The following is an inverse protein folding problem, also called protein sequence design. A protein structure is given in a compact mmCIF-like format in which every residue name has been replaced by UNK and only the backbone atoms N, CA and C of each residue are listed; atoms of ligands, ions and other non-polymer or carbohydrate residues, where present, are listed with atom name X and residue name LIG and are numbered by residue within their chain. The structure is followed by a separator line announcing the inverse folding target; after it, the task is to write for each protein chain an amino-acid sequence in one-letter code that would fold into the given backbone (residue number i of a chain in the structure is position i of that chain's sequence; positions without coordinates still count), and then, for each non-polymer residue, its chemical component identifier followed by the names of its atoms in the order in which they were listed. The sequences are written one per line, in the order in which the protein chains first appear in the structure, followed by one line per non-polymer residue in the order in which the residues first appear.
data_IF_112468071682
#
_entry.id   IF_112468071682
#
_cell.length_a   1.000
_cell.length_b   1.000
_cell.length_c   1.000
_cell.angle_alpha   90.00
_cell.angle_beta   90.00
_cell.angle_gamma   90.00
#
_symmetry.space_group_name_H-M   'P 1'
#
loop_
_entity.id
_entity.type
_entity.pdbx_description
1 polymer ?
#
# COMPACT_ATOMS: atom_id res chain seq x y z
N UNK A 1 -10.82 -67.70 20.99
CA UNK A 1 -10.74 -67.75 19.71
C UNK A 1 -10.04 -66.32 19.27
N UNK A 2 -8.24 -65.99 19.58
CA UNK A 2 -7.56 -65.07 18.80
C UNK A 2 -7.13 -64.95 17.29
N UNK A 3 -7.66 -63.83 17.11
CA UNK A 3 -7.19 -63.32 15.37
C UNK A 3 -6.18 -62.47 15.76
N UNK A 4 -5.26 -62.20 15.47
CA UNK A 4 -4.14 -61.03 15.45
C UNK A 4 -4.18 -61.01 13.47
N UNK A 5 -3.88 -59.38 13.70
CA UNK A 5 -3.80 -58.84 12.07
C UNK A 5 -3.39 -57.71 12.26
N UNK A 6 -1.85 -57.56 12.57
CA UNK A 6 -0.72 -57.33 11.86
C UNK A 6 -0.75 -55.32 11.46
N UNK A 7 0.33 -54.75 12.10
CA UNK A 7 0.62 -53.69 11.69
C UNK A 7 0.90 -53.15 10.32
N UNK A 8 0.61 -52.37 9.75
CA UNK A 8 1.32 -51.13 9.16
C UNK A 8 1.29 -49.87 8.89
N UNK A 9 1.92 -49.17 8.92
CA UNK A 9 1.72 -47.49 8.62
C UNK A 9 1.85 -47.25 7.34
N UNK A 10 0.55 -46.68 6.29
CA UNK A 10 1.46 -46.24 4.79
C UNK A 10 1.72 -45.06 5.04
N UNK A 11 3.55 -44.75 5.10
CA UNK A 11 3.78 -43.63 4.79
C UNK A 11 3.45 -43.07 2.92
N UNK A 12 3.75 -42.08 2.80
CA UNK A 12 4.43 -41.05 1.97
C UNK A 12 3.81 -39.49 2.27
N UNK A 13 4.66 -38.95 2.07
CA UNK A 13 4.50 -37.42 2.40
C UNK A 13 4.14 -36.50 1.22
N UNK A 14 2.84 -35.51 0.98
CA UNK A 14 2.31 -34.80 0.32
C UNK A 14 2.77 -33.42 0.28
N UNK A 15 4.59 -33.50 -0.24
CA UNK A 15 4.68 -31.74 -0.57
C UNK A 15 4.15 -32.22 -2.36
N UNK A 16 3.56 -31.23 -2.72
CA UNK A 16 3.20 -30.38 -4.19
C UNK A 16 1.43 -29.65 -4.05
N UNK A 17 1.51 -27.98 -3.46
CA UNK A 17 2.39 -27.49 -5.50
C UNK A 17 2.35 -25.96 -5.01
N UNK A 18 3.14 -25.30 -4.89
CA UNK A 18 2.86 -24.22 -4.98
C UNK A 18 1.93 -23.74 -6.56
N UNK A 19 0.67 -23.39 -6.24
CA UNK A 19 -0.19 -22.71 -7.17
C UNK A 19 0.63 -21.49 -7.71
N UNK A 20 1.36 -21.73 -9.34
CA UNK A 20 1.86 -20.49 -9.96
C UNK A 20 0.72 -20.19 -10.74
N UNK A 21 0.17 -19.29 -10.40
CA UNK A 21 -0.78 -18.15 -11.28
C UNK A 21 -0.05 -18.05 -12.39
N UNK A 22 0.69 -18.57 -13.08
CA UNK A 22 0.33 -18.31 -14.75
C UNK A 22 -0.42 -17.55 -14.75
N UNK A 23 -0.44 -16.53 -14.82
CA UNK A 23 -1.06 -15.57 -15.81
C UNK A 23 -0.29 -15.26 -17.17
N UNK A 24 -0.51 -16.21 -18.06
CA UNK A 24 -0.12 -16.01 -19.36
C UNK A 24 -0.43 -14.36 -19.74
N UNK A 25 0.24 -13.53 -19.84
CA UNK A 25 0.52 -11.80 -20.40
C UNK A 25 0.97 -12.23 -21.84
N UNK A 26 0.17 -12.29 -22.38
CA UNK A 26 0.22 -12.55 -24.04
C UNK A 26 0.33 -10.99 -24.71
N UNK A 27 1.36 -10.85 -24.47
CA UNK A 27 1.73 -9.14 -24.94
C UNK A 27 1.71 -9.48 -26.37
N UNK A 28 0.57 -8.49 -27.14
CA UNK A 28 0.39 -8.34 -28.57
C UNK A 28 1.76 -7.23 -28.78
N UNK A 29 2.51 -7.35 -29.37
CA UNK A 29 3.16 -6.63 -30.35
C UNK A 29 2.32 -5.29 -31.12
N UNK A 30 2.26 -4.12 -29.77
CA UNK A 30 2.03 -3.06 -30.98
C UNK A 30 2.96 -1.88 -31.08
N UNK A 31 3.71 -1.71 -32.05
CA UNK A 31 4.33 -1.04 -32.67
C UNK A 31 4.84 0.18 -31.44
N UNK A 32 5.89 0.69 -32.28
CA UNK A 32 6.90 1.62 -31.33
C UNK A 32 6.64 3.08 -31.47
N UNK A 33 5.80 3.75 -30.78
CA UNK A 33 5.24 5.30 -30.96
C UNK A 33 5.08 5.78 -29.94
N UNK A 34 4.63 4.98 -28.70
CA UNK A 34 4.25 5.94 -27.12
C UNK A 34 5.36 5.28 -25.90
N UNK A 35 6.05 4.99 -26.34
CA UNK A 35 7.26 4.83 -25.23
C UNK A 35 7.80 5.79 -24.04
N UNK A 36 7.30 7.25 -24.20
CA UNK A 36 7.88 8.16 -23.11
C UNK A 36 6.80 8.26 -22.05
N UNK A 37 5.30 8.24 -22.44
CA UNK A 37 4.70 8.13 -21.73
C UNK A 37 4.09 6.71 -20.61
N UNK A 38 4.30 5.95 -20.57
CA UNK A 38 4.38 4.47 -20.16
C UNK A 38 5.38 4.56 -18.91
N UNK A 39 6.39 4.89 -19.13
CA UNK A 39 7.36 4.87 -17.79
C UNK A 39 6.97 6.09 -16.49
N UNK A 40 6.11 6.79 -16.59
CA UNK A 40 5.71 7.53 -15.35
C UNK A 40 4.43 6.52 -14.86
N UNK A 41 3.92 5.70 -15.28
CA UNK A 41 3.08 4.87 -14.53
C UNK A 41 3.24 3.84 -13.72
N UNK A 42 4.29 3.28 -14.49
CA UNK A 42 4.60 1.62 -13.84
C UNK A 42 5.37 1.93 -12.47
N UNK A 43 5.68 2.74 -12.02
CA UNK A 43 6.26 3.11 -10.40
C UNK A 43 5.48 3.06 -8.80
N UNK A 44 4.42 2.75 -9.46
CA UNK A 44 3.23 3.11 -8.64
C UNK A 44 2.39 1.77 -7.63
N UNK A 45 2.54 0.45 -8.42
CA UNK A 45 2.15 -0.72 -8.06
C UNK A 45 2.70 -1.75 -7.20
N UNK A 46 3.79 -1.67 -6.55
CA UNK A 46 4.60 -2.70 -6.13
C UNK A 46 4.65 -2.68 -4.51
N UNK A 47 3.98 -2.06 -3.75
CA UNK A 47 3.99 -2.13 -2.32
C UNK A 47 3.24 -2.73 -1.39
N UNK A 48 2.10 -3.30 -1.93
CA UNK A 48 1.00 -3.66 -1.39
C UNK A 48 0.58 -5.12 -1.23
N UNK A 49 1.60 -6.10 -1.05
CA UNK A 49 1.62 -6.91 -0.36
C UNK A 49 2.77 -7.89 -0.10
N UNK A 50 3.75 -7.39 1.05
CA UNK A 50 4.66 -8.48 1.59
C UNK A 50 5.54 -7.55 2.77
N UNK A 51 5.39 -7.45 4.21
CA UNK A 51 5.66 -6.65 5.03
C UNK A 51 5.10 -6.95 6.33
N UNK A 52 5.22 -7.86 6.89
CA UNK A 52 4.89 -8.20 8.20
C UNK A 52 5.84 -7.63 9.16
N UNK A 53 5.40 -6.38 10.26
CA UNK A 53 5.87 -5.92 10.74
C UNK A 53 5.22 -4.17 10.83
N UNK A 54 4.14 -4.30 11.55
CA UNK A 54 3.47 -2.16 11.08
C UNK A 54 4.81 -1.54 11.40
N UNK A 55 4.83 -0.64 10.25
CA UNK A 55 5.69 -0.07 10.10
C UNK A 55 5.27 1.38 10.43
N UNK A 56 5.60 2.34 10.80
CA UNK A 56 5.11 3.77 11.22
C UNK A 56 4.66 4.43 10.41
N UNK A 57 3.13 3.95 10.07
CA UNK A 57 2.18 4.52 8.66
C UNK A 57 2.15 5.89 8.43
N UNK A 58 1.79 6.37 10.49
CA UNK A 58 1.86 7.36 10.18
C UNK A 58 2.62 8.60 10.36
N UNK A 59 4.20 8.24 10.58
CA UNK A 59 5.58 8.99 10.39
C UNK A 59 5.68 9.31 8.31
N UNK A 60 5.15 7.71 8.07
CA UNK A 60 5.17 7.59 6.47
C UNK A 60 3.97 8.57 5.55
N UNK A 61 2.99 9.08 6.28
CA UNK A 61 1.97 9.75 5.93
C UNK A 61 2.11 11.21 5.83
N UNK A 62 2.93 11.72 7.01
CA UNK A 62 3.51 12.59 7.61
C UNK A 62 4.21 13.39 6.77
N UNK A 63 5.18 12.91 6.42
CA UNK A 63 6.42 12.87 5.56
C UNK A 63 6.09 12.99 3.78
N UNK A 64 5.28 11.79 3.10
CA UNK A 64 4.75 12.47 2.15
C UNK A 64 4.16 13.70 2.27
N UNK A 65 2.92 14.24 3.32
CA UNK A 65 2.45 15.16 2.72
C UNK A 65 3.60 16.48 3.10
N UNK A 66 4.66 16.85 3.68
CA UNK A 66 5.81 17.39 3.69
C UNK A 66 6.32 17.56 2.56
N UNK A 67 6.63 16.43 2.09
CA UNK A 67 7.84 16.41 0.54
C UNK A 67 6.63 16.91 -0.81
N UNK A 68 5.07 17.14 0.10
CA UNK A 68 4.30 17.76 -1.32
C UNK A 68 4.09 19.49 -0.70
N UNK A 69 4.13 19.61 0.17
CA UNK A 69 4.18 20.73 0.48
C UNK A 69 5.49 21.43 0.47
N UNK A 70 6.76 20.71 0.13
CA UNK A 70 7.94 21.32 0.05
C UNK A 70 8.40 21.63 -1.52
N UNK A 71 7.61 21.29 -2.08
CA UNK A 71 7.70 21.77 -3.97
C UNK A 71 7.12 22.99 -4.09
N UNK A 72 6.38 24.02 -2.71
CA UNK A 72 5.83 25.05 -3.72
C UNK A 72 6.70 26.19 -3.50
N UNK A 73 6.83 26.90 -4.22
CA UNK A 73 7.72 28.24 -4.89
C UNK A 73 7.07 29.19 -3.59
N UNK A 74 5.50 28.99 -3.26
CA UNK A 74 4.80 30.03 -2.85
C UNK A 74 4.03 29.63 -2.09
N UNK A 75 3.62 29.46 -0.22
CA UNK A 75 2.93 28.96 0.59
C UNK A 75 3.30 28.12 1.15
N UNK A 76 4.58 27.19 0.62
CA UNK A 76 5.48 26.45 1.59
C UNK A 76 4.63 26.05 2.97
N UNK A 77 5.15 27.25 3.87
CA UNK A 77 4.86 27.23 4.98
C UNK A 77 3.60 27.42 5.52
N UNK A 78 2.60 27.71 5.01
CA UNK A 78 1.12 27.54 5.33
C UNK A 78 0.31 26.08 4.97
N UNK A 79 1.05 25.41 3.93
CA UNK A 79 0.80 24.42 3.64
C UNK A 79 1.36 22.62 4.85
N UNK A 80 2.73 23.48 5.08
CA UNK A 80 2.71 22.55 6.22
C UNK A 80 2.24 22.73 7.72
N UNK A 81 1.98 24.02 7.88
CA UNK A 81 0.75 24.46 8.68
C UNK A 81 -0.34 23.65 9.14
N UNK A 82 -0.62 23.42 7.49
CA UNK A 82 -2.05 22.56 7.92
C UNK A 82 -1.89 21.38 7.56
N UNK A 83 -1.16 20.49 7.78
CA UNK A 83 -0.79 19.19 7.93
C UNK A 83 -0.93 18.69 9.43
N UNK A 84 -2.21 17.72 9.79
CA UNK A 84 -2.50 17.24 10.39
C UNK A 84 -1.53 16.44 11.28
N UNK A 85 -1.20 16.96 12.55
CA UNK A 85 -0.38 15.95 13.45
C UNK A 85 -1.04 15.60 14.86
N UNK A 86 -1.05 14.32 14.89
CA UNK A 86 -1.62 13.72 16.34
C UNK A 86 -0.17 14.15 17.53
N UNK A 87 -0.60 15.24 18.35
CA UNK A 87 0.41 15.56 19.39
C UNK A 87 0.41 14.99 20.74
N UNK A 88 -0.15 13.59 20.78
CA UNK A 88 -0.15 12.65 21.56
C UNK A 88 0.62 11.12 20.68
N UNK A 89 2.52 10.87 21.22
CA UNK A 89 2.73 9.83 20.57
C UNK A 89 1.80 8.45 20.85
N UNK A 90 1.16 8.10 21.78
CA UNK A 90 0.71 7.20 21.87
C UNK A 90 -0.57 7.11 21.16
N UNK A 91 -0.98 7.92 21.08
CA UNK A 91 -2.40 8.01 19.94
C UNK A 91 -1.81 7.73 18.71
N UNK A 92 -0.99 8.57 18.44
CA UNK A 92 0.14 8.73 16.62
C UNK A 92 -0.03 6.68 16.71
N UNK A 93 0.89 6.21 17.85
CA UNK A 93 0.99 4.72 17.86
C UNK A 93 0.17 3.91 17.93
N UNK A 94 -1.61 4.50 18.21
CA UNK A 94 -2.54 3.62 18.59
C UNK A 94 -2.58 3.13 16.89
N UNK A 95 -3.58 1.15 16.60
CA UNK A 95 -3.99 0.64 15.40
C UNK A 95 -4.54 1.14 15.21
N UNK A 96 -5.91 2.03 15.61
CA UNK A 96 -6.81 2.58 14.55
C UNK A 96 -6.16 3.99 13.60
N UNK A 97 -5.29 4.40 14.08
CA UNK A 97 -4.72 5.80 13.87
C UNK A 97 -3.31 5.35 12.72
N UNK A 98 -2.74 4.17 13.09
CA UNK A 98 -1.93 3.62 12.21
C UNK A 98 -2.85 3.02 10.81
N UNK A 99 -3.54 2.71 11.25
CA UNK A 99 -4.68 1.65 10.04
C UNK A 99 -5.06 3.22 9.14
N UNK A 100 -5.61 3.96 9.74
CA UNK A 100 -5.99 4.98 8.88
C UNK A 100 -5.32 6.12 8.20
N UNK A 101 -3.94 5.92 8.78
CA UNK A 101 -2.69 6.64 8.28
C UNK A 101 -1.78 5.69 7.22
N UNK A 102 -2.27 4.76 7.15
CA UNK A 102 -1.90 3.52 6.13
C UNK A 102 -2.74 4.08 5.15
N UNK A 103 -3.76 3.92 4.94
CA UNK A 103 -5.23 4.86 3.55
C UNK A 103 -4.28 5.43 3.39
N UNK A 104 -3.74 7.26 4.05
CA UNK A 104 -3.15 8.14 3.27
C UNK A 104 -1.88 7.95 2.61
N UNK A 105 -1.13 7.27 3.38
CA UNK A 105 0.09 7.07 2.89
C UNK A 105 0.12 6.03 1.29
N UNK A 106 -0.85 5.10 1.44
CA UNK A 106 -0.57 4.52 0.16
C UNK A 106 -1.78 5.01 -0.64
N UNK A 107 -2.51 6.24 -0.57
CA UNK A 107 -3.24 6.62 -1.57
C UNK A 107 -2.77 8.18 -2.51
N UNK A 108 -2.11 8.65 -1.09
CA UNK A 108 -1.51 10.47 -1.54
C UNK A 108 -1.31 10.14 -2.66
N UNK A 109 -1.74 11.50 -3.42
CA UNK A 109 -1.02 11.50 -4.91
C UNK A 109 -1.08 13.42 -4.72
N UNK A 110 0.20 14.19 -4.50
CA UNK A 110 0.38 15.30 -4.51
C UNK A 110 0.11 15.63 -5.94
N UNK A 111 -0.92 17.22 -5.33
CA UNK A 111 -1.14 18.12 -6.83
C UNK A 111 -0.07 19.38 -6.50
N UNK A 112 0.98 19.29 -7.22
CA UNK A 112 2.19 20.70 -7.58
C UNK A 112 1.60 21.92 -7.45
N UNK A 113 0.57 22.42 -8.19
CA UNK A 113 0.32 23.55 -7.91
C UNK A 113 -0.45 23.81 -6.38
N UNK A 114 -0.84 22.97 -5.72
CA UNK A 114 -1.14 23.38 -4.57
C UNK A 114 -0.80 22.76 -3.23
N UNK A 115 0.43 21.73 -3.39
CA UNK A 115 0.76 20.71 -2.32
C UNK A 115 -0.20 20.18 -1.36
N UNK A 116 -1.37 19.71 -2.08
CA UNK A 116 -2.03 19.03 -1.67
C UNK A 116 -2.64 17.94 -2.36
N UNK A 117 -3.06 16.63 -1.74
CA UNK A 117 -3.49 15.46 -2.59
C UNK A 117 -4.64 15.83 -3.73
N UNK A 118 -4.33 15.32 -4.24
CA UNK A 118 -5.34 15.33 -6.06
C UNK A 118 -6.90 14.80 -5.16
N UNK A 119 -7.62 15.69 -5.91
CA UNK A 119 -9.18 15.25 -5.41
C UNK A 119 -9.48 13.83 -5.53
N UNK A 120 -8.75 13.04 -6.76
CA UNK A 120 -9.05 11.82 -6.62
C UNK A 120 -8.19 10.50 -5.71
N UNK A 121 -7.28 11.32 -5.39
CA UNK A 121 -6.24 10.85 -3.83
C UNK A 121 -6.91 10.81 -2.92
N UNK A 122 -7.96 11.79 -2.54
CA UNK A 122 -8.82 12.05 -1.63
C UNK A 122 -10.04 10.93 -0.92
N UNK A 123 -10.23 11.48 -2.71
CA UNK A 123 -11.35 9.87 -2.78
C UNK A 123 -11.02 8.61 -2.25
N UNK A 124 -9.82 8.14 -2.81
CA UNK A 124 -9.80 6.84 -2.62
C UNK A 124 -9.23 6.98 -0.97
N UNK A 125 -8.82 7.63 -0.50
CA UNK A 125 -8.02 8.00 1.26
C UNK A 125 -9.71 7.46 1.39
N UNK A 126 -10.47 7.98 1.69
CA UNK A 126 -11.91 8.67 2.57
C UNK A 126 -12.55 6.88 1.68
N UNK A 127 -12.22 6.50 0.51
CA UNK A 127 -12.89 4.56 0.16
C UNK A 127 -12.55 3.85 1.40
N UNK A 128 -10.81 4.12 1.21
CA UNK A 128 -10.05 3.05 2.54
C UNK A 128 -10.26 3.42 3.32
N UNK A 129 -10.40 4.68 3.84
CA UNK A 129 -10.74 4.59 5.66
C UNK A 129 -11.93 4.11 6.11
N UNK A 130 -13.20 4.38 5.39
CA UNK A 130 -14.72 3.61 5.30
C UNK A 130 -14.47 2.28 5.37
N UNK A 131 -13.54 2.17 4.33
CA UNK A 131 -13.50 0.33 4.29
C UNK A 131 -13.01 -0.53 6.08
N UNK A 132 -12.27 0.60 6.88
CA UNK A 132 -12.12 -0.25 7.76
C UNK A 132 -12.93 -0.15 9.03
N UNK A 133 -14.31 0.72 8.41
CA UNK A 133 -15.58 0.62 9.78
C UNK A 133 -15.24 1.75 10.47
N UNK A 134 -13.84 2.56 10.63
CA UNK A 134 -13.80 3.69 11.60
C UNK A 134 -14.42 4.62 11.68
#
# INVERSE_FOLDING_TARGET
MLRLLSMSPIRRPGRLTARACEHRLTVPRATVASARLALIAAAALAAAACGGGRGDTYTKAIDRQGACCEQLTAGRDACLAEIVRVDDPAAARAPANQDSYACVADHFVCDPATGRATAESNQRQLDCITDLGQ
#
